data_IF_578186365507
#
_entry.id   IF_578186365507
#
_cell.length_a   1.000
_cell.length_b   1.000
_cell.length_c   1.000
_cell.angle_alpha   90.00
_cell.angle_beta   90.00
_cell.angle_gamma   90.00
#
_symmetry.space_group_name_H-M   'P 1'
#
loop_
_entity.id
_entity.type
_entity.pdbx_description
1 polymer ?
#
# COMPACT_ATOMS: atom_id res chain seq x y z
N UNK A 1 14.15 7.35 -45.60
CA UNK A 1 13.67 8.70 -45.57
C UNK A 1 13.42 9.16 -43.98
N UNK A 2 14.95 9.88 -44.09
CA UNK A 2 15.12 10.77 -42.26
C UNK A 2 14.18 10.96 -42.34
N UNK A 3 13.35 10.74 -40.93
CA UNK A 3 12.07 11.48 -40.33
C UNK A 3 13.05 12.69 -39.96
N UNK A 4 12.61 13.82 -40.55
CA UNK A 4 12.76 15.39 -40.08
C UNK A 4 12.41 15.41 -39.00
N UNK A 5 13.61 15.41 -37.93
CA UNK A 5 13.66 15.99 -36.27
C UNK A 5 12.63 17.98 -36.07
N UNK A 6 11.22 17.41 -36.36
CA UNK A 6 10.50 18.58 -35.68
C UNK A 6 11.60 19.71 -34.69
N UNK A 7 11.85 21.17 -35.34
CA UNK A 7 12.67 21.87 -34.48
C UNK A 7 11.19 21.80 -33.67
N UNK A 8 11.92 22.41 -32.50
CA UNK A 8 11.53 22.05 -31.39
C UNK A 8 11.30 24.14 -30.98
N UNK A 9 10.52 24.41 -32.24
CA UNK A 9 10.49 26.37 -31.51
C UNK A 9 9.58 26.09 -30.75
N UNK A 10 9.04 27.49 -30.05
CA UNK A 10 7.70 28.27 -29.37
C UNK A 10 6.82 27.40 -29.73
N UNK A 11 5.92 26.81 -30.64
CA UNK A 11 5.32 26.39 -31.09
C UNK A 11 5.12 25.32 -30.85
N UNK A 12 5.81 24.41 -31.33
CA UNK A 12 6.11 22.83 -30.40
C UNK A 12 5.88 22.84 -29.09
N UNK A 13 6.62 23.33 -28.55
CA UNK A 13 6.89 23.56 -26.51
C UNK A 13 5.25 23.92 -26.29
N UNK A 14 4.07 24.93 -27.07
CA UNK A 14 3.19 25.67 -26.59
C UNK A 14 2.05 24.24 -26.98
N UNK A 15 2.10 23.31 -27.88
CA UNK A 15 1.21 22.74 -27.95
C UNK A 15 1.63 21.37 -27.01
N UNK A 16 2.64 21.02 -26.43
CA UNK A 16 3.04 19.89 -25.44
C UNK A 16 3.00 20.59 -23.93
N UNK A 17 3.13 21.98 -23.57
CA UNK A 17 2.43 22.78 -22.57
C UNK A 17 1.34 22.36 -22.21
N UNK A 18 1.24 22.11 -20.67
CA UNK A 18 0.18 21.76 -20.17
C UNK A 18 -1.33 22.91 -20.02
N UNK A 19 -2.73 22.86 -20.21
CA UNK A 19 -3.34 24.63 -19.70
C UNK A 19 -3.60 24.21 -18.16
N UNK A 20 -3.15 25.45 -18.21
CA UNK A 20 -2.96 25.87 -16.38
C UNK A 20 -4.73 26.08 -16.12
N UNK A 21 -5.23 25.13 -15.46
CA UNK A 21 -6.53 25.49 -14.88
C UNK A 21 -7.17 27.13 -14.29
N UNK A 22 -8.04 27.29 -14.42
CA UNK A 22 -8.15 28.56 -14.20
C UNK A 22 -8.76 28.75 -12.74
N UNK A 23 -7.82 29.60 -11.53
CA UNK A 23 -8.41 29.70 -10.84
C UNK A 23 -9.96 29.84 -9.93
N UNK A 24 -10.50 28.88 -9.65
CA UNK A 24 -11.40 28.72 -9.02
C UNK A 24 -11.61 29.49 -7.17
N UNK A 25 -12.69 29.94 -7.01
CA UNK A 25 -12.66 30.61 -5.27
C UNK A 25 -12.86 29.25 -4.20
N UNK A 26 -12.96 29.42 -3.27
CA UNK A 26 -12.81 28.33 -2.22
C UNK A 26 -14.32 28.41 -2.33
N UNK A 27 -15.12 29.04 -2.03
CA UNK A 27 -16.40 28.79 -2.34
C UNK A 27 -17.62 28.02 -3.34
N UNK A 28 -17.10 28.02 -4.77
CA UNK A 28 -17.37 27.52 -5.99
C UNK A 28 -16.47 25.67 -6.09
N UNK A 29 -15.29 25.81 -4.92
CA UNK A 29 -14.69 24.11 -5.17
C UNK A 29 -15.56 23.32 -4.61
N UNK A 30 -16.09 23.42 -3.24
CA UNK A 30 -17.48 22.46 -2.50
C UNK A 30 -17.65 21.20 -3.09
N UNK A 31 -18.48 21.36 -4.70
CA UNK A 31 -18.76 20.37 -5.31
C UNK A 31 -17.64 20.00 -5.69
N UNK A 32 -16.44 20.18 -6.03
CA UNK A 32 -15.47 19.53 -6.76
C UNK A 32 -14.89 18.65 -5.25
N UNK A 33 -14.79 19.03 -4.66
CA UNK A 33 -14.12 18.62 -2.89
C UNK A 33 -14.74 17.50 -2.18
N UNK A 34 -15.92 17.32 -3.58
CA UNK A 34 -16.70 16.32 -2.44
C UNK A 34 -16.66 15.26 -3.42
N UNK A 35 -16.28 15.03 -5.00
CA UNK A 35 -15.87 14.24 -5.94
C UNK A 35 -14.43 13.59 -5.84
N UNK A 36 -13.83 14.42 -4.97
CA UNK A 36 -12.49 14.32 -4.46
C UNK A 36 -12.14 13.54 -3.02
N UNK A 37 -13.23 13.80 -2.27
CA UNK A 37 -13.24 12.27 -1.66
C UNK A 37 -13.35 11.24 -1.68
N UNK A 38 -14.28 10.68 -2.77
CA UNK A 38 -14.10 9.72 -3.22
C UNK A 38 -12.59 8.79 -3.68
N UNK A 39 -11.53 9.73 -3.85
CA UNK A 39 -10.46 9.03 -4.19
C UNK A 39 -9.36 8.79 -3.60
N UNK A 40 -9.54 9.56 -2.09
CA UNK A 40 -8.41 9.87 -0.86
C UNK A 40 -9.31 9.24 0.56
N UNK A 41 -8.88 7.97 0.85
CA UNK A 41 -9.08 7.33 2.07
C UNK A 41 -8.14 8.26 3.47
N UNK A 42 -8.10 8.46 4.16
CA UNK A 42 -7.16 8.78 5.31
C UNK A 42 -7.20 7.76 5.57
N UNK A 43 -5.68 7.44 5.45
CA UNK A 43 -4.97 6.26 6.17
C UNK A 43 -4.82 6.75 7.75
N UNK A 44 -3.95 7.78 7.96
CA UNK A 44 -4.18 8.26 9.24
C UNK A 44 -4.04 9.57 9.57
N UNK A 45 -4.55 9.92 10.63
CA UNK A 45 -4.60 11.42 11.40
C UNK A 45 -4.55 11.50 12.54
N UNK A 46 -3.63 12.64 12.70
CA UNK A 46 -2.75 12.45 14.13
C UNK A 46 -4.64 13.10 14.52
N UNK A 47 -5.23 12.74 15.89
CA UNK A 47 -6.52 13.19 16.12
C UNK A 47 -5.76 12.93 17.46
N UNK A 48 -4.48 12.94 18.02
CA UNK A 48 -3.67 12.98 19.37
C UNK A 48 -3.14 14.46 19.86
N UNK A 49 -4.22 15.11 20.41
CA UNK A 49 -4.19 16.19 21.59
C UNK A 49 -3.62 15.55 22.35
N UNK A 50 -3.97 14.58 23.19
CA UNK A 50 -3.53 13.73 24.48
C UNK A 50 -3.50 12.24 24.10
N UNK A 51 -2.86 11.58 23.28
CA UNK A 51 -2.51 9.97 23.15
C UNK A 51 -0.64 9.90 23.25
N UNK A 52 -0.54 9.59 24.77
CA UNK A 52 0.24 8.89 25.41
C UNK A 52 1.20 7.86 24.23
N UNK A 53 2.15 8.61 23.79
CA UNK A 53 3.08 7.92 22.36
C UNK A 53 3.63 6.36 23.40
N UNK A 54 3.96 6.58 24.63
CA UNK A 54 4.08 4.97 25.67
C UNK A 54 2.71 4.14 25.41
N UNK A 55 1.53 4.77 25.66
CA UNK A 55 0.23 4.16 25.71
C UNK A 55 0.46 3.44 24.03
N UNK A 56 0.34 4.00 23.26
CA UNK A 56 0.92 3.08 21.41
C UNK A 56 2.28 2.24 21.68
N UNK A 57 3.54 2.87 21.90
CA UNK A 57 3.99 1.87 21.74
C UNK A 57 4.36 0.51 22.61
N UNK A 58 3.79 0.18 23.86
CA UNK A 58 3.11 -0.19 24.58
C UNK A 58 2.03 -1.65 24.46
N UNK A 59 1.17 -0.67 22.91
CA UNK A 59 0.18 -1.65 22.29
C UNK A 59 0.94 -2.20 21.66
N UNK A 60 2.61 -1.97 20.36
CA UNK A 60 2.86 -2.36 18.98
C UNK A 60 3.34 -3.45 19.74
N UNK A 61 3.83 -3.40 20.81
CA UNK A 61 5.18 -4.38 21.80
C UNK A 61 4.08 -5.55 22.41
N UNK A 62 2.69 -5.18 22.49
CA UNK A 62 1.98 -6.04 22.88
C UNK A 62 1.37 -6.91 21.88
N UNK A 63 1.33 -6.01 20.60
CA UNK A 63 0.77 -6.93 19.31
C UNK A 63 2.11 -7.84 18.89
N UNK A 64 3.21 -7.02 18.53
CA UNK A 64 4.47 -8.23 18.24
C UNK A 64 4.81 -9.55 19.02
N UNK A 65 5.13 -9.21 20.11
CA UNK A 65 5.04 -10.31 21.83
C UNK A 65 4.22 -11.23 21.61
N UNK A 66 3.12 -10.79 21.70
CA UNK A 66 1.89 -12.05 22.16
C UNK A 66 1.17 -12.53 20.53
N UNK A 67 1.00 -11.86 19.13
CA UNK A 67 0.22 -12.39 18.45
C UNK A 67 0.88 -12.47 17.15
N UNK A 68 2.55 -11.86 17.32
CA UNK A 68 3.26 -11.39 15.86
C UNK A 68 2.40 -10.74 15.08
N UNK A 69 1.89 -9.54 14.71
CA UNK A 69 1.53 -9.15 14.47
C UNK A 69 2.60 -7.92 14.03
N UNK A 70 2.86 -7.08 12.91
CA UNK A 70 3.83 -6.40 12.15
C UNK A 70 3.12 -5.35 12.76
N UNK A 71 3.73 -3.66 13.02
CA UNK A 71 3.37 -2.93 13.35
C UNK A 71 2.46 -2.00 12.64
N UNK A 72 2.65 -2.25 11.24
CA UNK A 72 1.83 -1.46 10.22
C UNK A 72 -0.54 -2.05 10.44
N UNK A 73 0.21 -3.19 10.90
CA UNK A 73 -1.43 -4.55 10.57
C UNK A 73 -1.73 -3.55 12.08
N UNK A 74 -1.47 -3.50 13.33
CA UNK A 74 -1.26 -2.69 14.50
C UNK A 74 -2.32 -1.62 14.63
N UNK A 75 -1.28 -0.90 13.60
CA UNK A 75 -1.66 0.59 13.71
C UNK A 75 -3.10 0.86 12.67
N UNK A 76 -3.22 -0.09 11.70
CA UNK A 76 -4.46 -0.58 10.51
C UNK A 76 -5.53 -0.69 11.38
N UNK A 77 -5.45 -2.27 12.61
CA UNK A 77 -6.22 -1.86 13.20
C UNK A 77 -6.83 -0.98 14.46
N UNK A 78 -6.14 -0.20 14.87
CA UNK A 78 -6.14 1.02 15.81
C UNK A 78 -7.06 2.32 15.36
N UNK A 79 -6.54 2.61 13.81
CA UNK A 79 -7.34 3.32 13.02
C UNK A 79 -8.37 2.60 12.53
N UNK A 80 -9.09 2.02 12.70
CA UNK A 80 -10.05 1.48 12.23
C UNK A 80 -11.14 1.34 13.09
N UNK A 81 -10.86 1.20 14.55
CA UNK A 81 -11.29 1.28 15.69
C UNK A 81 -11.05 2.42 16.35
N UNK A 82 -11.01 4.10 15.73
CA UNK A 82 -10.82 5.76 15.68
C UNK A 82 -10.10 5.72 17.05
N UNK A 83 -8.77 4.85 17.00
CA UNK A 83 -7.69 5.60 17.72
C UNK A 83 -8.03 5.28 19.26
N UNK A 84 -9.06 3.81 19.93
CA UNK A 84 -8.94 3.38 21.11
C UNK A 84 -8.41 2.46 21.37
N UNK A 85 -7.58 2.52 21.91
CA UNK A 85 -6.40 1.34 22.43
C UNK A 85 -7.06 0.66 23.37
N UNK A 86 -7.76 0.18 24.22
CA UNK A 86 -8.28 -0.24 24.77
C UNK A 86 -9.12 -1.86 23.81
N UNK A 87 -10.25 -0.65 22.89
CA UNK A 87 -10.86 -1.52 22.17
C UNK A 87 -9.92 -2.21 21.23
N UNK A 88 -9.19 -1.95 20.60
CA UNK A 88 -7.91 -2.46 19.45
C UNK A 88 -7.83 -3.42 20.20
N UNK A 89 -6.84 -3.44 21.21
CA UNK A 89 -6.25 -4.40 22.22
C UNK A 89 -7.00 -5.94 22.28
N UNK A 90 -8.46 -5.75 22.65
CA UNK A 90 -9.12 -6.80 22.54
C UNK A 90 -9.54 -7.15 21.59
N UNK A 91 -9.26 -6.74 20.16
CA UNK A 91 -9.86 -7.04 19.52
C UNK A 91 -8.23 -7.53 18.22
N UNK A 92 -7.55 -7.45 18.55
CA UNK A 92 -6.28 -8.22 18.96
C UNK A 92 -6.44 -9.60 18.97
N UNK A 93 -6.73 -9.61 20.46
CA UNK A 93 -7.41 -11.32 21.06
C UNK A 93 -8.28 -11.99 20.33
N UNK A 94 -9.28 -11.08 19.46
CA UNK A 94 -10.49 -11.84 18.87
C UNK A 94 -10.30 -12.52 17.51
N UNK A 95 -9.21 -12.25 17.42
CA UNK A 95 -8.94 -13.00 15.73
C UNK A 95 -9.64 -11.81 14.57
N UNK A 96 -10.10 -10.41 15.24
CA UNK A 96 -10.12 -9.91 13.67
C UNK A 96 -8.58 -9.41 12.90
N UNK A 97 -7.81 -10.35 12.50
CA UNK A 97 -7.36 -10.48 11.31
C UNK A 97 -8.36 -11.02 10.03
N UNK A 98 -9.46 -10.79 10.45
CA UNK A 98 -10.65 -10.75 9.09
C UNK A 98 -10.88 -10.24 8.33
N UNK A 99 -9.59 -9.52 7.86
CA UNK A 99 -9.64 -8.61 6.49
C UNK A 99 -8.13 -8.34 6.32
N UNK A 100 -7.46 -8.75 5.88
CA UNK A 100 -6.57 -8.42 5.10
C UNK A 100 -5.39 -7.63 5.67
N UNK A 101 -4.67 -8.19 7.04
CA UNK A 101 -2.80 -8.02 7.27
C UNK A 101 -2.74 -9.21 5.92
N UNK A 102 -1.38 -8.54 5.29
CA UNK A 102 -1.36 -9.70 3.94
C UNK A 102 -0.16 -9.62 4.33
N UNK A 103 0.72 -9.85 5.16
CA UNK A 103 2.29 -10.24 5.24
C UNK A 103 2.25 -12.14 5.31
N UNK A 104 1.26 -12.76 5.93
CA UNK A 104 1.35 -13.96 6.45
C UNK A 104 0.39 -14.70 5.73
N UNK A 105 0.11 -14.48 4.82
CA UNK A 105 -0.47 -15.39 3.38
C UNK A 105 0.29 -16.42 3.16
N UNK A 106 1.56 -16.48 3.03
CA UNK A 106 2.58 -17.28 2.01
C UNK A 106 2.70 -18.29 3.01
N UNK A 107 1.95 -19.49 2.75
CA UNK A 107 2.32 -20.78 3.27
C UNK A 107 3.56 -21.26 3.10
N UNK A 108 4.10 -21.70 3.91
CA UNK A 108 6.05 -22.09 3.89
C UNK A 108 6.30 -22.92 2.65
N UNK A 109 5.10 -23.99 2.50
CA UNK A 109 5.03 -24.55 1.18
C UNK A 109 4.86 -24.15 -0.27
N UNK A 110 4.20 -22.48 0.11
CA UNK A 110 4.22 -22.00 -1.25
C UNK A 110 5.43 -21.26 -1.34
N UNK A 111 6.28 -20.72 -0.56
CA UNK A 111 7.31 -20.15 -0.37
C UNK A 111 8.48 -21.06 -1.40
N UNK A 112 8.49 -22.33 -0.71
CA UNK A 112 9.32 -23.25 -1.53
C UNK A 112 9.25 -23.42 -2.52
N UNK A 113 7.88 -23.66 -3.39
CA UNK A 113 7.11 -23.63 -4.57
C UNK A 113 7.64 -22.47 -5.42
N UNK A 114 7.83 -21.12 -4.75
CA UNK A 114 8.00 -19.60 -5.78
C UNK A 114 9.40 -19.85 -5.43
N UNK A 115 10.37 -20.04 -4.60
CA UNK A 115 11.87 -20.61 -4.95
C UNK A 115 11.91 -21.55 -6.26
N UNK A 116 11.82 -22.50 -6.27
CA UNK A 116 11.75 -23.62 -7.58
C UNK A 116 10.87 -22.77 -8.96
N UNK A 117 10.25 -22.32 -8.39
CA UNK A 117 9.49 -21.52 -9.87
C UNK A 117 10.78 -20.50 -10.35
N UNK A 118 11.05 -19.73 -9.72
CA UNK A 118 12.25 -18.54 -9.41
C UNK A 118 13.76 -19.24 -9.90
N UNK A 119 14.13 -20.60 -9.55
CA UNK A 119 15.27 -21.21 -10.26
C UNK A 119 15.13 -21.45 -11.74
N UNK A 120 13.72 -21.75 -11.74
CA UNK A 120 13.00 -22.45 -13.19
C UNK A 120 12.62 -21.60 -14.43
N UNK A 121 12.26 -20.86 -13.93
CA UNK A 121 11.28 -19.29 -14.56
C UNK A 121 12.41 -18.21 -14.90
N UNK A 122 13.15 -17.76 -13.94
CA UNK A 122 13.84 -16.99 -13.52
C UNK A 122 12.65 -15.46 -13.76
N UNK A 123 12.64 -14.93 -14.36
CA UNK A 123 11.95 -13.31 -14.38
C UNK A 123 10.43 -13.38 -15.41
N UNK A 124 10.11 -14.58 -15.89
CA UNK A 124 9.27 -14.99 -16.24
C UNK A 124 8.09 -14.93 -15.08
N UNK A 125 7.37 -13.61 -15.21
CA UNK A 125 6.43 -13.97 -13.72
C UNK A 125 4.89 -14.49 -14.83
N UNK A 126 4.77 -14.62 -15.80
CA UNK A 126 3.38 -15.00 -16.78
C UNK A 126 3.64 -16.61 -16.58
N UNK A 127 4.73 -17.19 -16.36
CA UNK A 127 5.00 -18.80 -16.00
C UNK A 127 4.43 -19.14 -14.67
N UNK A 128 5.68 -18.13 -14.02
CA UNK A 128 5.50 -18.40 -12.50
C UNK A 128 4.07 -18.35 -11.61
N UNK A 129 3.06 -17.25 -12.41
CA UNK A 129 1.58 -17.40 -12.00
C UNK A 129 0.98 -18.39 -12.27
N UNK A 130 1.13 -18.89 -13.23
CA UNK A 130 0.76 -20.32 -13.64
C UNK A 130 0.38 -21.78 -13.02
N UNK A 131 2.25 -21.81 -12.10
CA UNK A 131 2.36 -22.77 -11.62
C UNK A 131 1.58 -22.25 -10.16
N UNK A 132 1.73 -21.10 -9.86
CA UNK A 132 0.96 -20.33 -8.33
C UNK A 132 0.11 -19.29 -8.52
N UNK A 133 -0.95 -19.68 -9.58
CA UNK A 133 -2.18 -18.80 -9.61
C UNK A 133 -3.01 -18.44 -8.60
N UNK A 134 -2.20 -18.75 -7.18
CA UNK A 134 -3.20 -17.85 -6.17
C UNK A 134 -2.15 -16.35 -5.31
N UNK A 135 -1.10 -16.35 -6.11
CA UNK A 135 -0.60 -15.22 -5.66
C UNK A 135 -0.57 -14.32 -7.08
N UNK A 136 -0.54 -12.51 -6.43
CA UNK A 136 -0.66 -11.30 -7.92
C UNK A 136 0.63 -11.23 -8.23
N UNK A 137 0.66 -11.26 -9.14
CA UNK A 137 1.75 -10.98 -9.96
C UNK A 137 2.58 -9.91 -9.54
N UNK A 138 2.26 -8.89 -8.54
CA UNK A 138 2.80 -7.76 -8.31
C UNK A 138 3.51 -8.09 -6.84
N UNK A 139 2.74 -8.67 -5.93
CA UNK A 139 3.55 -9.63 -4.76
C UNK A 139 4.76 -10.37 -5.32
N UNK A 140 4.21 -11.14 -6.22
CA UNK A 140 5.82 -12.17 -6.91
C UNK A 140 6.80 -10.93 -7.25
N UNK A 141 6.56 -10.60 -7.98
CA UNK A 141 7.83 -9.34 -8.36
C UNK A 141 8.43 -8.34 -7.16
N UNK A 142 7.63 -7.79 -6.32
CA UNK A 142 7.94 -7.34 -4.95
C UNK A 142 9.08 -8.45 -3.89
N UNK A 143 8.72 -9.60 -3.51
CA UNK A 143 9.42 -10.50 -3.44
C UNK A 143 10.85 -11.06 -3.76
N UNK A 144 10.85 -11.15 -5.78
CA UNK A 144 12.10 -11.41 -5.96
C UNK A 144 12.92 -10.45 -6.35
N UNK A 145 12.52 -9.28 -6.06
CA UNK A 145 13.42 -7.96 -5.94
C UNK A 145 13.71 -8.09 -4.44
N UNK A 146 13.26 -8.30 -3.45
CA UNK A 146 13.75 -8.15 -2.09
C UNK A 146 14.52 -8.83 -2.23
N UNK A 147 14.28 -10.55 -2.75
CA UNK A 147 15.54 -11.59 -2.50
C UNK A 147 16.92 -10.88 -3.19
N UNK A 148 16.64 -10.65 -4.80
CA UNK A 148 17.52 -10.19 -5.59
C UNK A 148 18.83 -9.18 -4.93
N UNK A 149 18.42 -8.30 -3.73
CA UNK A 149 18.72 -7.13 -3.06
C UNK A 149 19.37 -7.36 -1.85
N UNK A 150 19.18 -8.56 -1.60
CA UNK A 150 20.16 -9.39 -0.56
C UNK A 150 21.34 -10.19 -1.10
#
# INVERSE_FOLDING_TARGET
>A
MSARKEKRDFHYWQKQAATLPDYVPPREREHDLRQLQHRASILWSPQLQDQDEKAVCEYLDFAASHYNIEEEQALFILRRHGFDLPLASRRLERIETARGCRYHRWKAQDLIRLSKAFEQYGTDFTKIRKELPHFPVSEVRLYFSFMSSA
#
